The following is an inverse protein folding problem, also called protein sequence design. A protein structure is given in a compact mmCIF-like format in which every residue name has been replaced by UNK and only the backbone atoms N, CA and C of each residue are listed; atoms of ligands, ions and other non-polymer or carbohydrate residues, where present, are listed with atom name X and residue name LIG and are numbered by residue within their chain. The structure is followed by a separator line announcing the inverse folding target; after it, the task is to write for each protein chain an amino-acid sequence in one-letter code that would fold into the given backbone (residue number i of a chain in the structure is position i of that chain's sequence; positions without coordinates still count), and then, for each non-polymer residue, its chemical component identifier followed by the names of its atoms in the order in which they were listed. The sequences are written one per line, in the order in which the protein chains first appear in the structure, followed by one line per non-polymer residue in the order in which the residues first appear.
data_IF_207238981272
#
_entry.id   IF_207238981272
#
_cell.length_a   1.000
_cell.length_b   1.000
_cell.length_c   1.000
_cell.angle_alpha   90.00
_cell.angle_beta   90.00
_cell.angle_gamma   90.00
#
_symmetry.space_group_name_H-M   'P 1'
#
loop_
_entity.id
_entity.type
_entity.pdbx_description
1 polymer ?
#
# COMPACT_ATOMS: atom_id res chain seq x y z
N UNK A 1 23.07 -12.63 -11.79
CA UNK A 1 22.36 -13.67 -10.89
C UNK A 1 20.86 -12.51 -10.75
N UNK A 2 19.84 -13.29 -10.92
CA UNK A 2 18.33 -13.58 -10.43
C UNK A 2 18.43 -13.98 -9.34
N UNK A 3 17.84 -12.65 -8.10
CA UNK A 3 17.47 -12.37 -7.34
C UNK A 3 15.83 -12.87 -7.29
N UNK A 4 15.09 -14.06 -6.82
CA UNK A 4 14.23 -14.32 -7.06
C UNK A 4 13.66 -13.83 -5.52
N UNK A 5 12.90 -12.36 -5.81
CA UNK A 5 12.20 -12.06 -5.39
C UNK A 5 10.47 -12.08 -4.70
N UNK A 6 11.19 -13.21 -3.53
CA UNK A 6 10.17 -14.04 -3.26
C UNK A 6 8.90 -13.18 -2.72
N UNK A 7 7.42 -13.06 -3.53
CA UNK A 7 6.64 -11.73 -3.55
C UNK A 7 6.30 -12.59 -2.17
N UNK A 8 6.36 -12.44 -0.87
CA UNK A 8 6.23 -12.41 0.54
C UNK A 8 4.43 -11.12 0.24
N UNK A 9 3.55 -11.47 0.55
CA UNK A 9 2.31 -11.03 1.10
C UNK A 9 2.74 -10.57 2.49
N UNK A 10 2.64 -9.08 2.22
CA UNK A 10 2.68 -8.13 3.41
C UNK A 10 1.34 -8.00 4.31
N UNK A 11 1.47 -8.68 5.83
CA UNK A 11 0.62 -8.54 6.23
C UNK A 11 0.02 -6.89 6.12
N UNK A 12 -1.73 -6.60 6.35
CA UNK A 12 -1.85 -5.33 6.46
C UNK A 12 -1.98 -4.79 7.36
N UNK A 13 -1.47 -5.41 8.76
CA UNK A 13 -1.23 -4.29 9.73
C UNK A 13 0.24 -3.82 9.69
N UNK A 14 1.45 -4.65 9.07
CA UNK A 14 2.92 -3.87 8.99
C UNK A 14 2.37 -2.94 7.72
N UNK A 15 1.60 -3.16 6.81
CA UNK A 15 1.56 -1.57 6.06
C UNK A 15 0.75 -0.74 6.77
N UNK A 16 0.02 -1.06 8.01
CA UNK A 16 -0.63 0.24 8.92
C UNK A 16 0.34 0.84 9.51
N UNK A 17 0.89 -0.31 10.40
CA UNK A 17 1.93 0.36 11.16
C UNK A 17 2.74 1.21 10.54
N UNK A 18 3.47 0.63 9.45
CA UNK A 18 4.57 1.81 8.55
C UNK A 18 4.45 2.92 8.41
N UNK A 19 3.28 3.16 7.70
CA UNK A 19 2.35 3.95 7.32
C UNK A 19 2.03 5.49 8.74
N UNK A 20 1.43 4.43 10.08
CA UNK A 20 1.52 5.27 10.86
C UNK A 20 2.84 5.81 11.42
N UNK A 21 3.96 5.07 11.58
CA UNK A 21 4.71 5.78 12.03
C UNK A 21 6.05 6.14 11.24
N UNK A 22 5.55 6.74 9.73
CA UNK A 22 6.31 7.25 8.99
C UNK A 22 5.66 8.94 8.38
N UNK A 23 3.93 8.64 8.44
CA UNK A 23 2.94 9.47 7.99
C UNK A 23 2.60 10.45 9.50
N UNK A 24 2.31 9.39 10.76
CA UNK A 24 1.51 9.84 11.69
C UNK A 24 -0.10 9.77 11.33
N UNK A 25 -0.35 9.27 10.45
CA UNK A 25 -1.93 8.54 9.85
C UNK A 25 -2.43 7.26 9.65
N UNK A 26 -3.25 7.11 10.59
CA UNK A 26 -3.49 5.57 10.55
C UNK A 26 -4.38 5.26 8.88
N UNK A 27 -4.02 4.73 8.34
CA UNK A 27 -4.60 4.29 7.11
C UNK A 27 -5.65 3.38 7.29
N UNK A 28 -7.30 3.68 6.30
CA UNK A 28 -7.90 2.71 6.61
C UNK A 28 -8.00 1.33 5.74
N UNK A 29 -9.31 0.51 5.88
CA UNK A 29 -8.72 -0.97 5.18
C UNK A 29 -8.57 -0.99 3.67
N UNK A 30 -9.72 -0.47 2.98
CA UNK A 30 -9.50 -0.05 1.54
C UNK A 30 -7.79 0.17 1.16
N UNK A 31 -7.06 1.59 1.84
CA UNK A 31 -6.08 2.28 1.54
C UNK A 31 -4.87 0.70 1.54
N UNK A 32 -4.96 0.42 2.67
CA UNK A 32 -3.56 -0.36 2.93
C UNK A 32 -4.00 -1.93 2.19
N UNK A 33 -5.34 -2.18 1.38
CA UNK A 33 -5.70 -3.53 0.66
C UNK A 33 -5.23 -3.07 -0.81
N UNK A 34 -5.08 -1.41 -1.25
CA UNK A 34 -4.43 -1.15 -2.49
C UNK A 34 -3.35 -1.05 -2.30
N UNK A 35 -2.54 -0.58 -1.38
CA UNK A 35 -0.97 -0.65 -1.29
C UNK A 35 -0.46 -2.15 -1.49
N UNK A 36 -1.31 -3.08 -0.52
CA UNK A 36 -0.81 -4.56 -0.88
C UNK A 36 -1.31 -5.44 -2.24
N UNK A 37 -2.12 -4.50 -2.83
CA UNK A 37 -2.39 -5.01 -4.22
C UNK A 37 -1.08 -4.34 -5.19
N UNK A 38 -1.15 -3.31 -4.85
CA UNK A 38 0.16 -2.53 -5.57
C UNK A 38 1.43 -3.25 -5.39
N UNK A 39 1.73 -3.68 -4.16
CA UNK A 39 3.22 -4.58 -3.76
C UNK A 39 3.28 -5.83 -4.42
N UNK A 40 2.05 -5.91 -4.50
CA UNK A 40 2.06 -7.36 -5.04
C UNK A 40 2.71 -7.59 -6.47
N UNK A 41 2.16 -6.94 -6.90
CA UNK A 41 2.82 -6.50 -8.65
C UNK A 41 2.46 -7.60 -9.80
N UNK A 42 1.64 -7.76 -9.55
CA UNK A 42 0.38 -9.29 -9.98
C UNK A 42 -0.26 -8.79 -11.10
N UNK A 43 -0.70 -7.47 -10.85
CA UNK A 43 -1.97 -6.58 -11.65
C UNK A 43 -2.06 -4.97 -11.76
N UNK A 44 -2.52 -4.67 -12.93
CA UNK A 44 -2.27 -2.97 -12.96
C UNK A 44 -3.65 -2.62 -12.13
N UNK A 45 -3.48 -1.81 -11.17
CA UNK A 45 -4.47 -1.54 -9.92
C UNK A 45 -5.41 -0.07 -10.24
N UNK A 46 -6.81 -0.04 -10.66
CA UNK A 46 -7.38 1.12 -10.67
C UNK A 46 -8.31 1.82 -9.83
N UNK A 47 -8.21 2.68 -9.10
CA UNK A 47 -8.62 3.04 -8.25
C UNK A 47 -9.94 4.73 -8.16
N UNK A 48 -11.15 4.24 -8.60
CA UNK A 48 -12.17 5.48 -8.72
C UNK A 48 -13.08 6.20 -7.13
N UNK A 49 -12.23 7.24 -6.68
CA UNK A 49 -12.67 7.87 -5.46
C UNK A 49 -12.86 9.31 -5.94
N UNK A 50 -13.61 9.96 -5.11
CA UNK A 50 -14.10 11.51 -4.71
C UNK A 50 -12.73 12.43 -4.49
N UNK A 51 -12.58 13.18 -4.59
CA UNK A 51 -11.53 14.29 -4.08
C UNK A 51 -11.93 14.44 -2.71
N UNK A 52 -10.52 14.65 -1.99
CA UNK A 52 -10.63 14.31 -0.22
C UNK A 52 -10.94 12.90 0.32
N UNK A 53 -10.67 11.89 -0.62
CA UNK A 53 -11.17 10.26 -0.16
C UNK A 53 -9.88 10.06 0.26
N UNK A 54 -8.41 10.54 0.69
CA UNK A 54 -7.57 9.85 1.04
C UNK A 54 -6.38 9.08 -0.29
N UNK A 55 -7.15 9.25 -1.64
CA UNK A 55 -6.58 8.08 -3.00
C UNK A 55 -5.46 8.79 -2.91
N UNK A 56 -4.54 10.32 -2.44
CA UNK A 56 -3.16 10.32 -2.64
C UNK A 56 -2.35 9.74 -2.04
N UNK A 57 -2.97 9.12 -0.40
CA UNK A 57 -2.08 8.46 0.48
C UNK A 57 -1.30 7.62 -0.45
N UNK A 58 -2.24 6.75 -0.97
CA UNK A 58 -2.00 5.24 -1.56
C UNK A 58 -1.07 5.30 -2.75
N UNK A 59 -0.95 6.60 -3.07
CA UNK A 59 0.50 6.48 -3.76
C UNK A 59 1.61 6.45 -3.11
N UNK A 60 1.70 7.11 -2.24
CA UNK A 60 2.95 7.51 -1.45
C UNK A 60 3.20 6.25 -0.35
N UNK A 61 2.59 5.47 -0.29
CA UNK A 61 2.36 4.56 0.98
C UNK A 61 3.07 3.21 0.43
N UNK A 62 3.08 2.75 -0.80
CA UNK A 62 4.34 1.73 -1.33
C UNK A 62 5.39 1.42 -1.43
N UNK A 63 5.67 3.07 -1.48
CA UNK A 63 7.56 3.35 -1.10
C UNK A 63 8.18 3.42 -0.01
N UNK A 64 7.12 3.08 0.92
CA UNK A 64 8.10 2.60 2.27
C UNK A 64 8.55 0.76 2.46
N UNK A 65 8.55 0.37 1.25
CA UNK A 65 8.93 -1.30 1.32
C UNK A 65 8.97 -1.02 -0.29
#
# INVERSE_FOLDING_TARGET
MHSTTTSQTLLLSHIRDKVKECFGYCPCLWQIRMVQALLKNDNNVVSILPTGSGKSLTFWMPLLF
#
